data_IF_144141001520
#
_entry.id   IF_144141001520
#
_cell.length_a   1.000
_cell.length_b   1.000
_cell.length_c   1.000
_cell.angle_alpha   90.00
_cell.angle_beta   90.00
_cell.angle_gamma   90.00
#
_symmetry.space_group_name_H-M   'P 1'
#
loop_
_entity.id
_entity.type
_entity.pdbx_description
1 polymer ?
#
# COMPACT_ATOMS: atom_id res chain seq x y z
N UNK A 1 22.63 25.15 -21.80
CA UNK A 1 23.34 23.75 -21.53
C UNK A 1 23.84 23.26 -22.59
N UNK A 2 24.90 22.43 -22.37
CA UNK A 2 26.28 22.04 -23.51
C UNK A 2 25.98 20.75 -23.34
N UNK A 3 26.09 19.06 -23.23
CA UNK A 3 26.07 17.99 -22.17
C UNK A 3 25.32 16.84 -21.55
N UNK A 4 24.40 17.78 -21.72
CA UNK A 4 22.68 16.94 -20.16
C UNK A 4 22.90 15.38 -21.80
N UNK A 5 22.87 14.34 -20.43
CA UNK A 5 22.30 13.09 -20.69
C UNK A 5 21.69 12.70 -19.64
N UNK A 6 20.28 11.86 -20.32
CA UNK A 6 19.19 11.39 -19.67
C UNK A 6 19.85 9.62 -18.98
N UNK A 7 18.86 8.94 -18.09
CA UNK A 7 19.39 7.46 -18.11
C UNK A 7 18.06 6.71 -17.61
N UNK A 8 17.41 6.24 -18.38
CA UNK A 8 16.50 5.23 -17.83
C UNK A 8 16.63 4.79 -16.64
N UNK A 9 16.17 4.51 -15.49
CA UNK A 9 16.63 3.77 -14.33
C UNK A 9 15.20 3.14 -13.91
N UNK A 10 15.37 1.78 -13.24
CA UNK A 10 14.18 0.79 -12.76
C UNK A 10 13.89 1.39 -11.86
N UNK A 11 12.00 1.67 -11.61
CA UNK A 11 11.76 1.72 -10.65
C UNK A 11 11.92 1.32 -9.09
N UNK A 12 13.02 0.91 -8.92
CA UNK A 12 13.74 0.59 -7.65
C UNK A 12 14.87 1.44 -7.52
N UNK A 13 14.98 2.40 -8.20
CA UNK A 13 16.48 3.49 -7.71
C UNK A 13 15.04 4.59 -7.37
N UNK A 14 14.07 4.35 -7.28
CA UNK A 14 12.61 5.75 -7.13
C UNK A 14 11.95 5.22 -5.96
N UNK A 15 12.26 5.27 -4.78
CA UNK A 15 10.97 4.94 -3.90
C UNK A 15 11.11 6.10 -2.84
N UNK A 16 10.61 7.18 -3.63
CA UNK A 16 10.26 8.40 -2.28
C UNK A 16 8.89 8.12 -1.56
N UNK A 17 9.23 8.38 0.15
CA UNK A 17 8.24 8.63 0.65
C UNK A 17 7.70 9.88 1.26
N UNK A 18 6.37 10.14 0.63
CA UNK A 18 5.77 11.34 0.67
C UNK A 18 4.67 11.56 1.53
N UNK A 19 4.52 10.19 2.29
CA UNK A 19 2.94 9.91 2.84
C UNK A 19 2.93 8.71 3.69
N UNK A 20 2.17 8.52 4.33
CA UNK A 20 1.81 7.79 5.58
C UNK A 20 1.41 6.31 4.78
N UNK A 21 0.62 6.42 3.67
CA UNK A 21 0.73 5.15 2.60
C UNK A 21 2.62 4.55 2.05
N UNK A 22 3.19 5.61 1.97
CA UNK A 22 4.77 5.33 1.35
C UNK A 22 5.02 4.47 2.66
N UNK A 23 4.77 4.70 3.75
CA UNK A 23 5.63 4.64 4.74
C UNK A 23 5.07 3.44 4.93
N UNK A 24 4.28 3.00 5.24
CA UNK A 24 3.39 1.04 5.52
C UNK A 24 3.72 0.66 4.35
N UNK A 25 4.09 0.71 3.25
CA UNK A 25 5.00 -0.31 2.10
C UNK A 25 6.31 -0.51 2.46
N UNK A 26 6.88 0.72 2.79
CA UNK A 26 8.56 0.78 3.55
C UNK A 26 9.11 -0.26 4.82
N UNK A 27 8.28 0.24 5.47
CA UNK A 27 7.96 -0.92 6.61
C UNK A 27 7.52 -2.12 7.12
N UNK A 28 6.58 -2.42 5.54
CA UNK A 28 6.15 -3.86 5.78
C UNK A 28 7.23 -5.34 5.69
N UNK A 29 6.53 -6.30 5.59
CA UNK A 29 7.77 -7.19 4.96
C UNK A 29 7.93 -7.19 3.70
N UNK A 30 7.29 -6.24 2.35
CA UNK A 30 7.38 -6.25 1.35
C UNK A 30 8.71 -5.51 1.14
N UNK A 31 9.78 -4.95 2.18
CA UNK A 31 11.07 -5.07 1.89
C UNK A 31 11.61 -5.45 2.95
N UNK A 32 12.74 -5.73 2.11
CA UNK A 32 14.10 -6.10 3.32
C UNK A 32 15.26 -4.77 3.50
N UNK A 33 15.37 -4.30 4.52
CA UNK A 33 16.90 -3.67 4.70
C UNK A 33 17.90 -4.60 4.86
N UNK A 34 18.90 -4.21 3.46
CA UNK A 34 20.38 -4.89 3.41
C UNK A 34 21.31 -3.85 3.46
N UNK A 35 22.20 -3.71 4.70
CA UNK A 35 23.15 -2.56 4.37
C UNK A 35 22.62 -1.48 4.09
N UNK A 36 21.52 -1.11 5.26
CA UNK A 36 20.67 0.32 4.93
C UNK A 36 19.89 0.55 3.45
N UNK A 37 19.69 -0.26 2.87
CA UNK A 37 18.77 0.07 1.46
C UNK A 37 17.85 -1.02 1.15
N UNK A 38 16.61 -0.28 1.11
CA UNK A 38 15.79 -1.53 1.00
C UNK A 38 15.68 -2.06 0.00
N UNK A 39 15.53 -3.54 -0.21
CA UNK A 39 15.27 -5.05 -1.66
C UNK A 39 13.43 -5.11 -1.03
N UNK A 40 13.10 -5.01 -2.67
CA UNK A 40 11.76 -5.69 -2.40
C UNK A 40 12.31 -7.02 -2.15
N UNK A 41 11.38 -7.60 -1.08
CA UNK A 41 11.12 -9.10 -0.67
C UNK A 41 11.09 -9.94 -2.07
N UNK A 42 12.62 -11.08 -2.21
CA UNK A 42 12.25 -12.14 -3.38
C UNK A 42 11.27 -12.79 -3.29
N UNK A 43 10.48 -12.83 -1.90
CA UNK A 43 9.60 -14.46 -1.60
C UNK A 43 7.89 -13.46 -2.49
N UNK A 44 8.13 -12.36 -2.89
CA UNK A 44 7.12 -11.72 -3.40
C UNK A 44 6.81 -12.17 -4.77
N UNK A 45 5.60 -13.19 -5.01
CA UNK A 45 4.67 -13.74 -6.04
C UNK A 45 5.36 -12.87 -7.19
N UNK A 46 4.43 -11.54 -7.14
CA UNK A 46 4.76 -10.27 -8.03
C UNK A 46 5.65 -9.31 -8.04
N UNK A 47 6.13 -8.82 -8.85
CA UNK A 47 7.56 -7.61 -9.44
C UNK A 47 6.60 -6.37 -9.18
N UNK A 48 5.41 -5.89 -8.97
CA UNK A 48 4.67 -4.66 -8.98
C UNK A 48 4.64 -3.95 -7.45
N UNK A 49 4.43 -3.28 -7.03
CA UNK A 49 4.58 -2.69 -5.92
C UNK A 49 2.71 -2.33 -5.40
N UNK A 50 2.21 -2.56 -4.51
CA UNK A 50 0.70 -2.75 -4.47
C UNK A 50 0.43 -1.00 -3.91
N UNK A 51 -1.03 -0.59 -4.31
CA UNK A 51 -1.58 0.56 -4.17
C UNK A 51 -1.99 0.60 -3.03
N UNK A 52 -1.71 1.18 -1.56
CA UNK A 52 -1.96 1.61 -0.45
C UNK A 52 -2.50 3.22 -0.29
N UNK A 53 -3.74 2.95 0.03
CA UNK A 53 -4.51 4.35 0.54
C UNK A 53 -4.56 4.13 1.67
N UNK A 54 -3.88 5.39 2.67
CA UNK A 54 -4.18 5.29 4.04
C UNK A 54 -5.64 6.39 4.04
N UNK A 55 -6.19 7.06 4.36
CA UNK A 55 -7.25 8.10 4.61
C UNK A 55 -6.41 9.02 5.77
N UNK A 56 -7.16 10.42 5.74
CA UNK A 56 -6.74 11.45 6.69
C UNK A 56 -6.43 11.00 8.02
N UNK A 57 -6.68 9.76 8.74
CA UNK A 57 -6.85 9.70 10.01
C UNK A 57 -5.25 8.81 9.98
N UNK A 58 -4.54 8.29 9.04
CA UNK A 58 -3.06 8.39 9.27
C UNK A 58 -2.52 9.47 8.69
N UNK A 59 -2.67 10.84 8.54
CA UNK A 59 -1.98 11.95 7.67
C UNK A 59 -0.40 12.24 8.69
N UNK A 60 -1.08 11.99 10.41
CA UNK A 60 0.38 12.56 11.04
C UNK A 60 1.07 11.34 11.73
N UNK A 61 2.29 11.21 11.37
CA UNK A 61 2.96 10.30 12.20
C UNK A 61 2.61 9.63 13.30
N UNK A 62 2.28 10.39 14.18
CA UNK A 62 1.80 9.70 15.54
C UNK A 62 0.20 9.33 15.54
N UNK A 63 -0.26 9.60 14.67
CA UNK A 63 -1.84 8.80 14.68
C UNK A 63 -1.30 7.29 13.19
N UNK A 64 -0.12 7.69 12.75
CA UNK A 64 0.27 6.14 11.91
C UNK A 64 0.76 5.18 12.95
N UNK A 65 1.69 5.86 13.58
CA UNK A 65 2.34 4.74 14.37
C UNK A 65 1.32 4.40 15.82
N UNK A 66 0.42 4.96 16.27
CA UNK A 66 -0.57 4.45 17.13
C UNK A 66 -1.30 3.57 16.47
N UNK A 67 -1.67 3.48 15.13
CA UNK A 67 -2.64 2.87 14.79
C UNK A 67 -1.51 1.41 14.29
N UNK A 68 -0.80 1.38 14.25
CA UNK A 68 0.30 0.13 13.74
C UNK A 68 1.10 0.11 14.97
N UNK A 69 0.81 0.12 16.38
CA UNK A 69 1.75 -0.21 16.96
C UNK A 69 2.10 -1.67 16.97
N UNK A 70 1.67 -2.36 16.78
CA UNK A 70 1.91 -4.13 16.77
C UNK A 70 2.34 -4.43 15.61
N UNK A 71 2.83 -3.42 14.81
CA UNK A 71 3.51 -3.53 13.38
C UNK A 71 2.73 -4.06 12.48
N UNK A 72 3.31 -3.91 11.32
CA UNK A 72 2.66 -3.68 9.83
C UNK A 72 2.30 -5.41 9.71
N UNK A 73 1.00 -5.89 9.31
CA UNK A 73 0.53 -7.07 8.74
C UNK A 73 1.50 -7.80 7.68
N UNK A 74 1.37 -8.71 7.16
CA UNK A 74 1.69 -9.19 5.98
C UNK A 74 0.65 -8.77 4.84
N UNK A 75 1.67 -8.12 4.20
CA UNK A 75 1.28 -7.45 2.56
C UNK A 75 2.13 -8.38 1.49
N UNK A 76 2.56 -9.49 1.15
CA UNK A 76 3.03 -10.27 0.52
C UNK A 76 2.30 -10.40 -0.80
N UNK A 77 1.08 -10.79 -0.65
CA UNK A 77 0.25 -11.11 -1.66
C UNK A 77 -0.59 -9.51 -2.18
N UNK A 78 -0.54 -8.69 -1.29
CA UNK A 78 -1.34 -7.97 -1.29
C UNK A 78 -1.40 -6.98 -2.95
N UNK A 79 -2.28 -6.62 -3.32
CA UNK A 79 -2.23 -6.20 -4.99
C UNK A 79 -3.12 -4.19 -4.41
N UNK A 80 -3.77 -4.31 -3.79
CA UNK A 80 -4.89 -3.00 -3.72
C UNK A 80 -4.94 -3.09 -2.03
N UNK A 81 -4.52 -2.02 -1.69
CA UNK A 81 -5.25 -1.83 -0.06
C UNK A 81 -5.79 -0.34 0.14
N UNK A 82 -7.29 0.33 1.15
CA UNK A 82 -7.53 1.46 1.49
C UNK A 82 -8.15 1.21 2.51
N UNK A 83 -7.82 2.22 3.40
CA UNK A 83 -8.15 2.19 4.51
C UNK A 83 -8.52 3.73 4.99
N UNK A 84 -9.64 3.72 5.25
CA UNK A 84 -10.61 5.38 5.85
C UNK A 84 -11.32 5.16 6.95
N UNK A 85 -11.55 6.01 7.83
CA UNK A 85 -11.68 6.04 9.31
C UNK A 85 -10.96 5.44 10.06
N UNK A 86 -12.26 5.21 11.60
CA UNK A 86 -10.77 5.04 12.59
C UNK A 86 -11.18 3.89 12.90
N UNK A 87 -11.67 2.66 11.60
CA UNK A 87 -11.53 1.63 12.07
C UNK A 87 -10.56 0.44 11.50
N UNK A 88 -9.99 -0.66 11.33
CA UNK A 88 -9.07 -1.58 10.86
C UNK A 88 -9.60 -1.60 9.33
N UNK A 89 -10.26 -1.06 8.35
CA UNK A 89 -10.80 -1.91 6.97
C UNK A 89 -9.18 -2.28 6.31
N UNK A 90 -9.64 -3.85 6.35
CA UNK A 90 -8.54 -4.68 4.56
C UNK A 90 -9.35 -4.92 3.65
N UNK A 91 -8.98 -4.54 3.10
CA UNK A 91 -9.68 -4.60 1.67
C UNK A 91 -8.50 -5.63 0.80
N UNK A 92 -8.98 -6.81 0.31
CA UNK A 92 -8.22 -7.94 -0.22
C UNK A 92 -8.70 -7.93 -1.58
N UNK A 93 -8.22 -7.25 -2.91
CA UNK A 93 -8.16 -8.28 -4.16
C UNK A 93 -7.37 -8.82 -4.41
N UNK A 94 -7.69 -10.28 -5.05
CA UNK A 94 -6.36 -11.01 -5.52
C UNK A 94 -6.40 -10.37 -7.04
N UNK A 95 -5.42 -11.23 -7.40
CA UNK A 95 -5.02 -11.11 -8.88
C UNK A 95 -6.20 -11.00 -9.97
N UNK A 96 -6.78 -10.59 -10.30
CA UNK A 96 -7.58 -10.11 -11.80
C UNK A 96 -9.15 -9.72 -10.68
N UNK A 97 -9.29 -9.88 -9.42
CA UNK A 97 -10.27 -9.50 -8.82
C UNK A 97 -10.22 -7.81 -8.72
N UNK A 98 -11.49 -7.43 -8.47
CA UNK A 98 -11.67 -5.61 -8.07
C UNK A 98 -12.67 -5.35 -7.15
N UNK A 99 -12.49 -4.55 -6.12
CA UNK A 99 -13.49 -4.45 -5.44
C UNK A 99 -13.75 -2.42 -5.21
N UNK A 100 -15.53 -2.81 -5.67
CA UNK A 100 -15.93 -1.84 -5.81
C UNK A 100 -16.62 -0.67 -4.52
N UNK A 101 -16.21 -0.20 -3.32
CA UNK A 101 -17.56 0.00 -2.93
C UNK A 101 -17.92 1.23 -2.92
N UNK A 102 -19.63 1.21 -3.10
CA UNK A 102 -20.45 2.31 -2.83
C UNK A 102 -20.22 3.21 -2.27
N UNK A 103 -20.90 4.62 -2.51
CA UNK A 103 -21.06 6.20 -1.80
C UNK A 103 -21.55 5.83 -1.00
N UNK A 104 -20.79 6.06 0.70
CA UNK A 104 -21.61 5.97 2.00
C UNK A 104 -21.36 4.60 2.44
N UNK A 105 -20.61 3.45 1.67
CA UNK A 105 -19.91 2.25 2.73
C UNK A 105 -19.04 2.62 3.56
N UNK A 106 -19.83 2.45 5.01
CA UNK A 106 -19.04 2.39 6.35
C UNK A 106 -18.31 1.11 6.47
N UNK A 107 -17.32 0.93 7.04
CA UNK A 107 -16.69 -0.21 7.36
C UNK A 107 -15.73 -0.37 8.35
N UNK A 108 -16.39 -0.95 9.20
CA UNK A 108 -15.68 -0.60 10.83
C UNK A 108 -15.32 -1.96 11.42
N UNK A 109 -14.35 -2.28 11.47
CA UNK A 109 -13.40 -3.44 11.80
C UNK A 109 -14.01 -4.84 10.55
N UNK A 110 -13.78 -4.61 9.87
CA UNK A 110 -14.26 -5.64 8.59
C UNK A 110 -12.99 -5.86 7.76
N UNK A 111 -12.85 -7.10 7.42
CA UNK A 111 -11.85 -7.57 6.49
C UNK A 111 -12.68 -7.57 4.92
N UNK A 112 -12.61 -6.85 4.05
CA UNK A 112 -13.55 -7.26 2.42
C UNK A 112 -12.40 -7.99 1.50
N UNK A 113 -12.80 -8.91 1.27
CA UNK A 113 -12.00 -9.59 -0.06
C UNK A 113 -12.88 -10.26 -0.86
N UNK A 114 -12.37 -10.47 -2.04
CA UNK A 114 -13.32 -10.81 -3.20
C UNK A 114 -13.01 -10.03 -4.51
N UNK A 115 -14.28 -10.13 -5.45
CA UNK A 115 -14.09 -9.43 -6.83
C UNK A 115 -15.67 -8.88 -6.69
N UNK A 116 -15.74 -7.40 -6.10
CA UNK A 116 -16.84 -6.70 -6.36
C UNK A 116 -16.80 -5.64 -7.52
N UNK A 117 -18.16 -6.26 -8.43
CA UNK A 117 -18.01 -4.64 -9.63
C UNK A 117 -19.16 -4.44 -9.53
N UNK A 118 -18.98 -2.47 -9.16
CA UNK A 118 -20.39 -1.79 -9.76
C UNK A 118 -20.58 -1.53 -10.67
N UNK A 119 -21.68 -1.92 -11.65
CA UNK A 119 -21.56 -1.39 -12.61
C UNK A 119 -22.92 -0.26 -13.10
N UNK A 120 -23.18 0.85 -13.31
CA UNK A 120 -24.07 1.83 -13.85
C UNK A 120 -25.28 1.20 -14.05
N UNK A 121 -26.58 1.40 -13.65
CA UNK A 121 -27.96 0.57 -14.61
C UNK A 121 -28.10 1.76 -15.52
#
# INVERSE_FOLDING_TARGET
>A
FKNFIGIKVPRSRFLPVKSSSDLFLVQSNLYQIKHGSLLMNPARPTPSIPIVKLGLEFHSAKEYAARFEHGIPNIMELDHLTVAGDGTVILVANEGAHIDLPDGTVLEDKVVTGNLRILDH
#
